data_IF_390327575067
#
_entry.id   IF_390327575067
#
_cell.length_a   1.000
_cell.length_b   1.000
_cell.length_c   1.000
_cell.angle_alpha   90.00
_cell.angle_beta   90.00
_cell.angle_gamma   90.00
#
_symmetry.space_group_name_H-M   'P 1'
#
loop_
_entity.id
_entity.type
_entity.pdbx_description
1 polymer ?
#
# COMPACT_ATOMS: atom_id res chain seq x y z
N UNK A 1 -11.59 -7.28 1.09
CA UNK A 1 -10.81 -8.20 2.03
C UNK A 1 -10.96 -9.87 0.85
N UNK A 2 -11.28 -10.90 1.30
CA UNK A 2 -10.56 -11.87 0.19
C UNK A 2 -9.94 -12.03 -0.54
N UNK A 3 -10.10 -11.22 -1.60
CA UNK A 3 -9.54 -11.13 -3.03
C UNK A 3 -7.95 -10.23 -2.41
N UNK A 4 -7.47 -9.69 -1.19
CA UNK A 4 -6.53 -8.96 -1.21
C UNK A 4 -5.82 -10.07 -0.20
N UNK A 5 -6.70 -11.18 0.69
CA UNK A 5 -5.85 -12.05 1.22
C UNK A 5 -5.39 -13.34 0.42
N UNK A 6 -6.14 -13.35 -0.70
CA UNK A 6 -5.83 -14.58 -1.76
C UNK A 6 -4.17 -14.00 -2.58
N UNK A 7 -4.40 -12.53 -3.13
CA UNK A 7 -3.21 -12.00 -3.42
C UNK A 7 -2.25 -11.61 -2.84
N UNK A 8 -2.70 -11.72 -1.00
CA UNK A 8 -1.29 -11.13 -0.19
C UNK A 8 -0.39 -12.72 -0.75
N UNK A 9 -0.64 -13.78 -0.30
CA UNK A 9 0.35 -15.58 -1.08
C UNK A 9 0.88 -15.51 -2.04
N UNK A 10 0.82 -14.62 -3.02
CA UNK A 10 1.20 -13.99 -4.13
C UNK A 10 2.09 -13.03 -5.06
N UNK A 11 1.99 -12.46 -3.58
CA UNK A 11 3.02 -11.24 -4.43
C UNK A 11 4.17 -10.58 -3.02
N UNK A 12 4.75 -9.26 -3.30
CA UNK A 12 6.01 -9.26 -2.15
C UNK A 12 5.69 -8.14 -1.33
N UNK A 13 4.30 -7.88 -1.44
CA UNK A 13 3.63 -6.70 -0.92
C UNK A 13 2.80 -6.18 -1.93
N UNK A 14 1.93 -4.92 -0.94
CA UNK A 14 0.83 -3.73 -1.43
C UNK A 14 1.66 -2.47 -1.23
N UNK A 15 1.80 -1.69 -2.39
CA UNK A 15 2.31 -0.22 -2.20
C UNK A 15 0.88 0.54 -2.44
N UNK A 16 0.64 1.34 -1.27
CA UNK A 16 -0.60 1.47 -0.97
C UNK A 16 -0.64 3.42 -1.22
N UNK A 17 -0.83 4.21 -2.45
CA UNK A 17 -0.52 5.11 -2.40
C UNK A 17 -2.10 6.31 -1.70
N UNK A 18 -1.76 7.37 -0.73
CA UNK A 18 -2.88 7.69 -0.44
C UNK A 18 -2.72 9.12 0.18
N UNK A 19 -3.53 10.42 -0.68
CA UNK A 19 -3.58 11.13 -0.73
C UNK A 19 -4.26 11.83 0.87
N UNK A 20 -4.01 10.83 2.41
CA UNK A 20 -4.73 10.66 3.54
C UNK A 20 -3.37 10.16 4.38
N UNK A 21 -3.58 9.57 5.28
CA UNK A 21 -2.59 9.05 6.63
C UNK A 21 -2.99 7.57 6.86
N UNK A 22 -3.47 6.74 5.93
CA UNK A 22 -3.22 5.93 6.05
C UNK A 22 -5.09 4.71 5.99
N UNK A 23 -5.82 5.54 5.67
CA UNK A 23 -7.47 4.75 5.63
C UNK A 23 -7.41 3.52 5.19
N UNK A 24 -6.63 3.30 3.98
CA UNK A 24 -7.15 1.86 2.72
C UNK A 24 -6.09 0.95 3.25
N UNK A 25 -4.76 2.07 3.21
CA UNK A 25 -3.26 0.58 3.44
C UNK A 25 -3.38 0.42 4.94
N UNK A 26 -4.26 1.20 6.05
CA UNK A 26 -4.51 0.18 6.95
C UNK A 26 -5.55 -1.50 7.00
N UNK A 27 -6.60 -0.94 5.92
CA UNK A 27 -7.52 -1.92 5.91
C UNK A 27 -7.13 -2.96 4.86
N UNK A 28 -6.08 -2.92 4.11
CA UNK A 28 -5.22 -3.63 3.14
C UNK A 28 -3.71 -4.74 4.11
N UNK A 29 -3.66 -3.93 4.89
CA UNK A 29 -2.64 -4.47 5.74
C UNK A 29 -3.83 -5.49 6.72
N UNK A 30 -4.28 -5.19 7.20
CA UNK A 30 -5.62 -5.93 8.42
C UNK A 30 -6.18 -7.31 7.48
N UNK A 31 -6.32 -6.75 6.03
CA UNK A 31 -6.56 -8.10 5.15
C UNK A 31 -5.43 -9.16 4.49
N UNK A 32 -4.34 -8.13 4.54
CA UNK A 32 -3.24 -9.16 4.24
C UNK A 32 -3.09 -10.34 5.30
N UNK A 33 -3.41 -10.07 6.48
CA UNK A 33 -2.88 -10.92 7.61
C UNK A 33 -1.71 -10.90 7.61
N UNK A 34 -0.24 -10.39 7.62
CA UNK A 34 0.46 -10.14 7.32
C UNK A 34 1.28 -11.36 6.64
N UNK A 35 0.60 -11.80 5.18
CA UNK A 35 1.21 -12.32 4.27
C UNK A 35 1.87 -11.83 3.39
N UNK A 36 1.83 -10.45 3.53
CA UNK A 36 2.36 -9.36 2.25
C UNK A 36 2.78 -8.02 3.25
N UNK A 37 3.73 -7.65 2.55
CA UNK A 37 3.95 -6.39 3.55
C UNK A 37 2.97 -4.94 3.02
N UNK A 38 2.66 -4.50 3.85
CA UNK A 38 1.71 -3.22 3.40
C UNK A 38 2.83 -1.42 3.74
N UNK A 39 2.97 -1.34 2.30
CA UNK A 39 3.74 0.11 2.21
C UNK A 39 3.02 0.74 2.27
N UNK A 40 2.45 2.38 2.85
CA UNK A 40 1.93 3.30 2.55
C UNK A 40 2.85 4.82 1.93
N UNK A 41 2.65 4.59 1.25
CA UNK A 41 2.59 6.43 0.37
C UNK A 41 1.85 7.34 0.50
N UNK A 42 2.15 8.18 1.78
CA UNK A 42 1.30 9.37 2.73
C UNK A 42 1.52 10.37 1.82
N UNK A 43 0.76 11.36 1.38
CA UNK A 43 0.53 12.77 1.51
C UNK A 43 0.01 13.86 2.06
N UNK A 44 0.15 14.52 2.46
CA UNK A 44 -0.50 15.63 3.16
C UNK A 44 -0.96 16.52 2.68
N UNK A 45 -1.70 16.50 1.84
CA UNK A 45 -2.55 17.28 1.51
C UNK A 45 -3.46 17.95 -0.13
N UNK A 46 -3.49 18.36 -1.05
CA UNK A 46 -4.68 18.24 -2.16
C UNK A 46 -3.84 17.92 -3.29
N UNK A 47 -2.31 17.74 -3.28
CA UNK A 47 -1.46 17.73 -4.51
C UNK A 47 -1.32 16.23 -4.95
N UNK A 48 -1.42 16.14 -5.97
CA UNK A 48 -1.48 14.63 -6.60
C UNK A 48 0.01 14.00 -6.27
N UNK A 49 0.63 13.28 -5.90
CA UNK A 49 1.60 12.49 -6.04
C UNK A 49 2.34 12.43 -7.19
N UNK A 50 4.21 12.40 -6.72
CA UNK A 50 5.08 12.27 -8.04
C UNK A 50 5.46 10.58 -8.24
N UNK A 51 5.16 10.32 -9.40
CA UNK A 51 4.90 9.06 -9.60
C UNK A 51 6.44 8.40 -9.33
N UNK A 52 7.71 9.01 -9.33
CA UNK A 52 9.07 8.94 -8.50
C UNK A 52 8.75 8.39 -6.88
N UNK A 53 7.55 9.04 -6.12
CA UNK A 53 8.12 8.77 -4.70
C UNK A 53 7.10 6.77 -4.86
N UNK A 54 5.91 6.70 -5.78
CA UNK A 54 5.63 5.37 -5.56
C UNK A 54 6.42 4.46 -6.10
N UNK A 55 7.26 4.31 -7.33
CA UNK A 55 8.13 3.67 -7.86
C UNK A 55 9.28 3.73 -6.63
N UNK A 56 9.87 4.44 -5.77
CA UNK A 56 10.48 4.25 -4.74
C UNK A 56 10.16 3.43 -3.72
N UNK A 57 8.67 3.09 -3.33
CA UNK A 57 8.22 2.51 -2.40
C UNK A 57 8.26 1.00 -3.04
N UNK A 58 7.60 1.21 -4.38
CA UNK A 58 7.59 -0.15 -5.46
C UNK A 58 9.41 -1.21 -5.11
N UNK A 59 10.37 -0.56 -5.12
CA UNK A 59 11.72 -0.84 -5.07
C UNK A 59 12.43 -0.94 -3.63
N UNK A 60 11.52 -0.60 -2.85
CA UNK A 60 11.72 -0.95 -1.44
C UNK A 60 10.55 -2.59 -0.75
N UNK A 61 9.97 -3.20 -1.99
CA UNK A 61 9.23 -4.07 -1.62
C UNK A 61 9.93 -5.10 -1.55
#
# INVERSE_FOLDING_TARGET
EKKIMELASQVKGFVVPEINYGQISLEVERCSAGHAKTILVKHAGGAIFNPDEILEAVEKL
#
